data_IF_596873848824
#
_entry.id   IF_596873848824
#
_cell.length_a   1.000
_cell.length_b   1.000
_cell.length_c   1.000
_cell.angle_alpha   90.00
_cell.angle_beta   90.00
_cell.angle_gamma   90.00
#
_symmetry.space_group_name_H-M   'P 1'
#
loop_
_entity.id
_entity.type
_entity.pdbx_description
1 polymer ?
#
# COMPACT_ATOMS: atom_id res chain seq x y z
N UNK A 1 -2.75 -31.30 34.07
CA UNK A 1 -1.90 -30.08 33.81
C UNK A 1 -2.38 -30.24 32.28
N UNK A 2 -3.78 -29.79 31.43
CA UNK A 2 -3.53 -29.77 30.07
C UNK A 2 -3.83 -28.61 29.48
N UNK A 3 -2.60 -28.40 28.53
CA UNK A 3 -2.32 -27.01 28.24
C UNK A 3 -3.16 -26.81 26.87
N UNK A 4 -4.55 -26.59 27.34
CA UNK A 4 -5.11 -25.57 25.97
C UNK A 4 -4.22 -25.35 24.92
N UNK A 5 -4.24 -25.73 23.96
CA UNK A 5 -3.31 -25.49 22.76
C UNK A 5 -4.82 -24.29 21.83
N UNK A 6 -5.08 -23.81 22.61
CA UNK A 6 -5.93 -22.31 22.05
C UNK A 6 -5.00 -22.12 20.36
N UNK A 7 -5.24 -23.22 19.88
CA UNK A 7 -5.24 -22.88 17.88
C UNK A 7 -6.36 -22.63 17.69
N UNK A 8 -7.37 -21.87 17.80
CA UNK A 8 -8.46 -21.73 17.42
C UNK A 8 -8.16 -21.30 15.81
N UNK A 9 -8.18 -22.17 15.26
CA UNK A 9 -8.66 -22.10 13.56
C UNK A 9 -8.84 -20.75 13.45
N UNK A 10 -7.82 -20.02 12.66
CA UNK A 10 -7.54 -18.73 12.22
C UNK A 10 -8.62 -19.11 11.40
N UNK A 11 -9.61 -18.16 11.47
CA UNK A 11 -10.97 -18.38 10.51
C UNK A 11 -10.19 -17.69 8.81
N UNK A 12 -10.82 -18.16 7.74
CA UNK A 12 -9.59 -17.83 6.58
C UNK A 12 -10.04 -16.62 6.39
N UNK A 13 -11.09 -16.24 6.43
CA UNK A 13 -11.87 -14.75 6.66
C UNK A 13 -11.03 -13.58 7.40
N UNK A 14 -10.40 -14.06 8.92
CA UNK A 14 -9.52 -13.44 9.24
C UNK A 14 -8.33 -12.91 9.41
N UNK A 15 -7.37 -14.27 8.24
CA UNK A 15 -6.40 -14.28 7.69
C UNK A 15 -6.01 -13.14 7.03
N UNK A 16 -7.38 -13.17 5.43
CA UNK A 16 -7.35 -12.40 4.75
C UNK A 16 -7.40 -10.98 5.23
N UNK A 17 -8.67 -10.80 6.10
CA UNK A 17 -8.45 -9.20 6.68
C UNK A 17 -7.25 -8.92 6.94
N UNK A 18 -6.34 -9.63 7.63
CA UNK A 18 -4.87 -9.33 7.85
C UNK A 18 -3.93 -8.70 6.94
N UNK A 19 -3.84 -9.75 5.75
CA UNK A 19 -3.47 -9.63 4.59
C UNK A 19 -4.09 -8.65 3.68
N UNK A 20 -5.42 -7.67 3.93
CA UNK A 20 -5.69 -6.29 4.02
C UNK A 20 -5.27 -5.14 4.20
N UNK A 21 -5.16 -5.52 5.43
CA UNK A 21 -4.86 -4.80 6.49
C UNK A 21 -3.34 -4.30 6.31
N UNK A 22 -2.02 -5.49 6.03
CA UNK A 22 -0.94 -5.37 5.42
C UNK A 22 -0.65 -4.55 4.42
N UNK A 23 -1.81 -4.90 3.27
CA UNK A 23 -1.51 -3.97 1.82
C UNK A 23 -2.11 -2.37 1.79
N UNK A 24 -3.31 -2.12 2.85
CA UNK A 24 -3.78 -0.96 3.23
C UNK A 24 -2.50 0.40 3.46
N UNK A 25 -1.91 -0.72 5.14
CA UNK A 25 -0.96 -0.46 5.55
C UNK A 25 0.52 0.41 4.45
N UNK A 26 0.67 -0.63 4.16
CA UNK A 26 1.95 -0.38 2.89
C UNK A 26 1.64 0.81 2.00
N UNK A 27 0.11 0.52 1.67
CA UNK A 27 -0.44 1.90 0.61
C UNK A 27 -0.31 3.04 1.09
N UNK A 28 -0.45 3.40 2.12
CA UNK A 28 -0.49 4.38 2.95
C UNK A 28 0.84 5.11 3.01
N UNK A 29 1.42 4.12 3.76
CA UNK A 29 3.36 4.77 3.87
C UNK A 29 3.47 4.96 2.46
N UNK A 30 3.48 4.39 1.33
CA UNK A 30 4.01 4.70 -0.01
C UNK A 30 3.58 6.15 -0.84
N UNK A 31 2.36 6.19 -0.76
CA UNK A 31 2.03 7.88 -0.77
C UNK A 31 1.89 8.74 0.10
N UNK A 32 1.75 8.66 1.59
CA UNK A 32 1.91 9.88 2.40
C UNK A 32 2.79 9.03 3.69
N UNK A 33 4.06 8.77 2.99
CA UNK A 33 5.13 8.41 3.49
C UNK A 33 5.15 9.73 5.37
N UNK A 34 5.42 9.29 6.07
CA UNK A 34 6.21 10.00 7.49
C UNK A 34 7.16 10.96 7.84
N UNK A 35 6.62 11.97 7.55
CA UNK A 35 7.77 13.09 7.92
C UNK A 35 9.33 12.58 8.59
N UNK A 36 8.95 11.42 8.93
CA UNK A 36 10.39 10.92 9.63
C UNK A 36 11.09 9.72 8.90
N UNK A 37 10.14 9.11 7.69
CA UNK A 37 10.67 7.94 6.54
C UNK A 37 11.99 8.79 5.70
N UNK A 38 13.01 8.26 6.12
CA UNK A 38 14.08 8.28 4.57
C UNK A 38 13.88 8.22 3.07
N UNK A 39 13.98 9.24 2.56
CA UNK A 39 13.74 8.84 0.99
C UNK A 39 14.27 7.55 0.33
N UNK A 40 14.95 6.83 0.85
CA UNK A 40 15.49 5.80 0.53
C UNK A 40 14.78 4.61 1.31
N UNK A 41 13.94 4.75 2.21
CA UNK A 41 12.61 3.79 2.79
C UNK A 41 11.81 3.95 1.64
N UNK A 42 11.16 5.34 1.67
CA UNK A 42 9.69 5.54 0.59
C UNK A 42 10.59 5.03 -0.58
N UNK A 43 11.21 5.26 -1.28
CA UNK A 43 11.45 4.20 -2.59
C UNK A 43 11.62 2.58 -2.61
N UNK A 44 12.05 1.98 -1.26
CA UNK A 44 12.08 0.98 -1.28
C UNK A 44 10.25 0.39 -1.15
N UNK A 45 9.77 1.09 -0.25
CA UNK A 45 8.27 0.96 -0.02
C UNK A 45 7.25 0.94 -1.17
N UNK A 46 7.46 1.88 -2.21
CA UNK A 46 7.15 2.12 -3.51
C UNK A 46 7.33 0.72 -4.56
N UNK A 47 8.69 -0.07 -4.36
CA UNK A 47 9.18 -0.83 -5.23
C UNK A 47 9.08 -2.15 -4.66
N UNK A 48 8.45 -2.28 -3.63
CA UNK A 48 7.80 -3.35 -3.32
C UNK A 48 6.43 -3.52 -3.74
N UNK A 49 5.41 -2.92 -4.32
CA UNK A 49 4.83 -2.88 -5.32
C UNK A 49 5.08 -3.24 -6.68
N UNK A 50 4.85 -4.83 -6.89
CA UNK A 50 4.74 -5.28 -8.08
C UNK A 50 6.30 -6.04 -8.07
N UNK A 51 6.33 -6.37 -6.80
CA UNK A 51 7.28 -7.34 -6.30
C UNK A 51 6.81 -8.25 -6.23
N UNK A 52 7.95 -9.89 -6.26
CA UNK A 52 6.79 -11.55 -6.12
C UNK A 52 6.08 -11.37 -4.55
N UNK A 53 6.76 -10.51 -3.33
CA UNK A 53 5.85 -10.37 -2.22
C UNK A 53 4.48 -10.15 -2.31
N UNK A 54 4.46 -9.04 -3.56
CA UNK A 54 3.36 -8.05 -3.10
C UNK A 54 2.06 -9.01 -4.13
N UNK A 55 2.61 -9.82 -5.26
CA UNK A 55 1.68 -10.16 -5.72
C UNK A 55 1.35 -12.24 -4.76
N UNK A 56 2.10 -12.39 -4.34
CA UNK A 56 1.72 -13.35 -3.08
C UNK A 56 0.91 -12.86 -2.00
N UNK A 57 1.16 -11.53 -1.17
CA UNK A 57 -0.20 -11.31 -0.48
C UNK A 57 -1.17 -10.42 -0.66
N UNK A 58 -1.39 -10.13 -2.66
CA UNK A 58 -2.30 -10.00 -2.82
C UNK A 58 -3.52 -11.41 -3.21
N UNK A 59 -2.83 -12.45 -3.32
CA UNK A 59 -3.04 -13.76 -3.27
C UNK A 59 -3.84 -14.35 -2.07
N UNK A 60 -3.11 -13.44 -0.97
CA UNK A 60 -3.23 -13.93 -0.23
C UNK A 60 -4.76 -12.83 0.47
N UNK A 61 -4.60 -12.29 0.52
CA UNK A 61 -5.74 -11.21 0.36
C UNK A 61 -7.03 -11.38 -0.33
N UNK A 62 -7.15 -12.31 -1.59
CA UNK A 62 -7.82 -12.68 -2.34
C UNK A 62 -8.46 -11.19 -3.20
N UNK A 63 -7.38 -10.11 -3.40
CA UNK A 63 -7.55 -9.04 -3.97
C UNK A 63 -6.81 -9.33 -5.72
N UNK A 64 -7.23 -8.74 -6.71
CA UNK A 64 -6.90 -8.95 -7.55
C UNK A 64 -5.26 -7.87 -7.93
N UNK A 65 -3.81 -8.33 -8.26
CA UNK A 65 -2.69 -7.38 -8.18
C UNK A 65 -2.85 -6.38 -9.06
N UNK A 66 -3.03 -6.74 -10.63
CA UNK A 66 -3.16 -6.02 -11.58
C UNK A 66 -4.34 -5.13 -11.66
N UNK A 67 -5.35 -4.33 -10.48
CA UNK A 67 -6.21 -3.75 -10.37
C UNK A 67 -5.31 -2.75 -9.11
N UNK A 68 -4.98 -3.28 -8.39
CA UNK A 68 -3.90 -2.68 -7.03
C UNK A 68 -2.98 -1.84 -7.88
N UNK A 69 -2.41 -2.62 -8.89
CA UNK A 69 -1.09 -1.73 -9.59
C UNK A 69 -1.50 -0.49 -9.77
N UNK A 70 -2.67 -0.80 -10.58
CA UNK A 70 -3.01 0.25 -11.72
C UNK A 70 -3.81 1.68 -10.84
N UNK A 71 -4.22 1.43 -9.49
CA UNK A 71 -4.59 1.95 -8.73
C UNK A 71 -3.59 2.66 -8.46
N UNK A 72 -2.66 2.06 -8.01
CA UNK A 72 -1.28 2.47 -7.17
C UNK A 72 -0.14 3.64 -8.01
N UNK A 73 -0.42 2.92 -9.21
CA UNK A 73 0.80 4.10 -10.31
C UNK A 73 -0.09 5.12 -10.28
N UNK A 74 -1.82 5.36 -10.86
CA UNK A 74 -2.59 6.54 -11.04
C UNK A 74 -1.95 7.63 -9.34
N UNK A 75 -2.53 6.73 -8.06
CA UNK A 75 -2.39 7.97 -7.10
C UNK A 75 -0.51 8.21 -6.97
N UNK A 76 -0.04 7.50 -7.15
CA UNK A 76 1.74 7.94 -7.53
C UNK A 76 1.44 9.20 -8.84
N UNK A 77 1.22 9.19 -9.57
CA UNK A 77 1.31 10.35 -10.65
C UNK A 77 0.48 11.66 -10.02
N UNK A 78 -0.56 11.23 -8.92
CA UNK A 78 -1.18 12.35 -8.60
C UNK A 78 -0.51 13.08 -7.15
N UNK A 79 0.49 12.45 -6.60
CA UNK A 79 1.44 12.80 -5.39
C UNK A 79 2.19 13.87 -6.16
N UNK A 80 2.82 13.16 -7.39
CA UNK A 80 3.74 13.50 -7.61
C UNK A 80 3.66 14.96 -8.81
N UNK A 81 2.50 15.40 -9.27
CA UNK A 81 1.77 16.63 -10.13
C UNK A 81 2.56 17.81 -9.54
N UNK A 82 3.40 18.36 -10.51
CA UNK A 82 3.75 20.09 -9.54
C UNK A 82 2.55 20.63 -9.79
N UNK A 83 2.17 21.16 -7.87
CA UNK A 83 0.55 22.02 -8.17
C UNK A 83 0.72 23.19 -9.22
N UNK A 84 -0.62 22.60 -10.15
CA UNK A 84 -0.68 23.49 -11.05
C UNK A 84 -0.28 25.20 -11.29
N UNK A 85 0.98 25.51 -10.83
CA UNK A 85 0.96 26.69 -10.46
C UNK A 85 0.04 27.83 -11.73
N UNK A 86 -1.30 28.20 -11.09
CA UNK A 86 -2.23 28.84 -11.82
C UNK A 86 -1.26 30.88 -12.19
N UNK A 87 -0.59 30.28 -13.32
CA UNK A 87 0.49 31.35 -13.59
C UNK A 87 -0.41 32.75 -13.89
N UNK A 88 -0.47 33.17 -12.60
CA UNK A 88 -1.25 35.02 -12.81
C UNK A 88 -1.08 35.54 -14.17
N UNK A 89 -2.12 35.40 -15.05
CA UNK A 89 -2.47 36.47 -16.10
C UNK A 89 -2.56 37.53 -15.25
N UNK A 90 -1.88 38.12 -14.52
CA UNK A 90 -1.81 39.74 -14.50
C UNK A 90 -2.22 40.44 -15.77
N UNK A 91 -2.92 40.72 -16.61
CA UNK A 91 -3.44 41.49 -17.80
C UNK A 91 -3.46 43.28 -17.00
N UNK A 92 -2.32 43.83 -17.63
CA UNK A 92 -2.18 45.19 -17.50
C UNK A 92 -3.04 45.63 -18.09
#
# INVERSE_FOLDING_TARGET
MMVDHQYQHLASVSCRALWCAVLANAWVEAIYPSSRAHPVEIQQSRNWFGSSDFFQVCALAGVEPSQVMMKFTAAIALRNQPTRRVRGRVRV
#
